data_IF_176040020505
#
_entry.id   IF_176040020505
#
_cell.length_a   1.000
_cell.length_b   1.000
_cell.length_c   1.000
_cell.angle_alpha   90.00
_cell.angle_beta   90.00
_cell.angle_gamma   90.00
#
_symmetry.space_group_name_H-M   'P 1'
#
loop_
_entity.id
_entity.type
_entity.pdbx_description
1 polymer ?
#
# COMPACT_ATOMS: atom_id res chain seq x y z
N UNK A 1 -32.92 50.10 2.98
CA UNK A 1 -32.07 51.47 3.87
C UNK A 1 -32.41 51.56 5.27
N UNK A 2 -31.04 50.81 5.92
CA UNK A 2 -30.68 51.88 7.19
C UNK A 2 -29.36 51.25 7.37
N UNK A 3 -28.21 51.33 8.07
CA UNK A 3 -26.96 51.52 7.70
C UNK A 3 -25.95 51.54 9.50
N UNK A 4 -25.40 50.56 9.89
CA UNK A 4 -24.25 50.73 10.95
C UNK A 4 -24.70 50.70 12.52
N UNK A 5 -24.24 49.51 13.64
CA UNK A 5 -22.43 50.26 13.52
C UNK A 5 -22.07 48.90 14.12
N UNK A 6 -20.63 48.82 13.92
CA UNK A 6 -19.65 48.46 14.73
C UNK A 6 -19.10 47.91 15.46
N UNK A 7 -18.67 47.36 16.54
CA UNK A 7 -17.86 46.93 17.25
C UNK A 7 -16.48 46.31 17.58
N UNK A 8 -15.20 46.38 17.40
CA UNK A 8 -14.39 46.41 17.15
C UNK A 8 -13.73 46.06 18.43
N UNK A 9 -13.12 44.64 19.48
CA UNK A 9 -12.13 44.96 20.74
C UNK A 9 -11.25 44.35 20.35
N UNK A 10 -10.05 45.04 20.16
CA UNK A 10 -9.00 44.88 20.28
C UNK A 10 -7.89 44.55 21.34
N UNK A 11 -7.82 43.35 21.56
CA UNK A 11 -6.84 43.27 23.22
C UNK A 11 -5.53 43.06 22.19
N UNK A 12 -4.82 43.89 22.46
CA UNK A 12 -3.24 43.66 22.40
C UNK A 12 -2.43 43.32 24.09
N UNK A 13 -2.06 42.13 24.25
CA UNK A 13 -1.25 41.34 24.69
C UNK A 13 0.27 40.59 24.35
N UNK A 14 1.06 41.36 24.72
CA UNK A 14 2.52 41.68 24.39
C UNK A 14 3.16 40.67 25.30
N UNK A 15 3.56 39.31 25.19
CA UNK A 15 4.71 38.35 25.96
C UNK A 15 6.19 38.52 25.57
N UNK A 16 6.86 39.47 26.07
CA UNK A 16 8.24 39.11 26.11
C UNK A 16 9.13 38.13 26.53
N UNK A 17 9.51 36.85 26.05
CA UNK A 17 10.18 36.44 27.02
C UNK A 17 11.43 36.20 26.36
N UNK A 18 12.44 36.28 27.07
CA UNK A 18 13.86 36.02 26.10
C UNK A 18 14.41 34.53 26.30
N UNK A 19 15.19 33.72 25.42
CA UNK A 19 15.77 32.90 26.15
C UNK A 19 17.01 33.44 25.64
N UNK A 20 17.96 32.99 26.74
CA UNK A 20 19.01 33.44 26.87
C UNK A 20 20.15 32.19 26.13
N UNK A 21 21.51 32.23 25.30
CA UNK A 21 21.87 31.59 24.56
C UNK A 21 22.87 30.40 25.87
N UNK A 22 22.83 29.50 25.74
CA UNK A 22 23.90 28.51 26.19
C UNK A 22 25.18 28.41 25.83
N UNK A 23 26.21 28.40 26.16
CA UNK A 23 27.72 28.69 25.90
C UNK A 23 28.00 27.30 25.69
N UNK A 24 28.74 26.97 24.66
CA UNK A 24 29.13 25.32 24.62
C UNK A 24 30.72 25.45 24.91
N UNK A 25 31.58 25.20 25.69
CA UNK A 25 32.58 25.03 26.29
C UNK A 25 33.15 23.34 25.84
N UNK A 26 34.30 23.44 25.18
CA UNK A 26 35.63 22.51 25.15
C UNK A 26 35.36 20.97 25.44
N UNK A 27 35.91 20.56 24.72
CA UNK A 27 36.98 19.44 25.01
C UNK A 27 37.45 18.69 23.71
N UNK A 28 38.83 19.51 23.80
CA UNK A 28 39.59 19.18 22.27
C UNK A 28 40.45 17.82 23.07
N UNK A 29 40.94 16.46 22.73
CA UNK A 29 41.45 15.67 23.07
C UNK A 29 42.42 15.32 21.31
N UNK A 30 43.26 15.87 22.01
CA UNK A 30 44.60 15.23 20.83
C UNK A 30 45.26 13.84 21.55
N UNK A 31 45.36 13.27 20.56
CA UNK A 31 46.20 11.68 20.40
C UNK A 31 47.12 11.28 19.80
N UNK A 32 48.20 11.30 19.53
CA UNK A 32 49.33 10.99 18.69
C UNK A 32 49.23 9.90 18.32
N UNK A 33 49.16 9.26 16.88
CA UNK A 33 49.79 7.66 16.40
C UNK A 33 50.75 7.94 16.00
N UNK A 34 51.62 7.13 16.52
CA UNK A 34 53.26 6.67 16.09
C UNK A 34 53.13 6.05 14.76
N UNK A 35 54.29 6.27 13.73
CA UNK A 35 54.28 5.82 12.26
C UNK A 35 55.16 3.93 12.37
N UNK A 36 54.90 3.70 11.34
CA UNK A 36 55.82 2.17 10.62
C UNK A 36 55.38 1.08 11.51
N UNK A 37 55.45 0.13 10.94
CA UNK A 37 55.51 -0.24 9.33
C UNK A 37 54.64 -1.14 8.38
N UNK A 38 54.69 -0.85 7.48
CA UNK A 38 53.51 -1.70 6.33
C UNK A 38 53.78 -2.65 6.23
N UNK A 39 53.11 -3.98 6.53
CA UNK A 39 52.89 -4.90 5.94
C UNK A 39 51.65 -5.25 5.12
N UNK A 40 52.12 -5.64 4.14
CA UNK A 40 51.06 -6.09 2.97
C UNK A 40 50.22 -7.13 3.11
N UNK A 41 48.86 -7.00 3.54
CA UNK A 41 47.60 -8.04 3.60
C UNK A 41 46.59 -7.75 2.96
N UNK A 42 46.22 -8.37 1.26
CA UNK A 42 45.26 -7.88 0.87
C UNK A 42 44.24 -8.30 1.65
N UNK A 43 43.02 -7.67 1.65
CA UNK A 43 41.81 -8.53 1.90
C UNK A 43 41.71 -9.84 1.05
N UNK A 44 41.47 -10.63 1.86
CA UNK A 44 40.57 -11.62 1.05
C UNK A 44 39.34 -11.63 1.22
N UNK A 45 39.08 -11.36 0.10
CA UNK A 45 37.59 -11.45 -0.20
C UNK A 45 36.68 -12.78 0.70
N UNK A 46 35.91 -12.59 1.45
CA UNK A 46 35.14 -13.04 2.67
C UNK A 46 34.22 -13.47 1.62
N UNK A 47 34.25 -14.90 1.25
CA UNK A 47 33.25 -15.13 0.09
C UNK A 47 31.82 -15.12 1.30
N UNK A 48 30.87 -14.30 1.13
CA UNK A 48 29.36 -14.37 1.80
C UNK A 48 29.20 -15.88 1.61
N UNK A 49 28.60 -16.25 2.72
CA UNK A 49 28.00 -18.02 2.93
C UNK A 49 26.87 -17.79 1.59
N UNK A 50 26.99 -18.26 0.88
CA UNK A 50 25.86 -18.88 -0.66
C UNK A 50 24.96 -19.33 0.52
N UNK A 51 23.40 -18.14 0.56
CA UNK A 51 22.45 -18.15 1.41
C UNK A 51 21.76 -19.66 0.46
N UNK A 52 21.89 -20.36 2.25
CA UNK A 52 20.97 -21.93 1.51
C UNK A 52 19.32 -21.58 1.83
N UNK A 53 18.65 -20.88 1.19
CA UNK A 53 17.03 -20.57 1.14
C UNK A 53 17.05 -22.06 0.87
N UNK A 54 16.23 -22.10 2.48
CA UNK A 54 15.18 -23.65 2.42
C UNK A 54 13.95 -23.09 2.25
N UNK A 55 13.97 -23.13 0.80
CA UNK A 55 12.70 -23.40 -0.62
C UNK A 55 12.24 -23.97 0.05
N UNK A 56 10.88 -23.59 1.00
CA UNK A 56 9.79 -24.38 1.12
C UNK A 56 8.62 -24.11 0.24
N UNK A 57 8.89 -25.31 -0.80
CA UNK A 57 7.72 -24.96 -1.88
C UNK A 57 6.49 -25.93 -1.39
N UNK A 58 5.44 -25.20 -0.33
CA UNK A 58 4.45 -26.24 0.36
C UNK A 58 3.72 -26.66 -0.72
N UNK A 59 3.84 -27.33 -1.75
CA UNK A 59 3.26 -27.89 -2.83
C UNK A 59 1.37 -28.31 -1.30
N UNK A 60 0.75 -27.05 -1.14
CA UNK A 60 -0.01 -27.34 -1.01
C UNK A 60 -1.95 -27.51 -2.18
N UNK A 61 -1.70 -28.82 -2.50
CA UNK A 61 -2.70 -28.94 -3.85
C UNK A 61 -4.13 -28.28 -2.41
N UNK A 62 -4.35 -27.20 -3.13
CA UNK A 62 -5.80 -27.15 -2.26
C UNK A 62 -7.13 -28.20 -3.28
N UNK A 63 -7.87 -28.99 -2.55
CA UNK A 63 -8.44 -29.68 -3.45
C UNK A 63 -9.02 -29.26 -4.56
N UNK A 64 -8.67 -29.17 -5.55
CA UNK A 64 -9.66 -28.30 -6.56
C UNK A 64 -8.79 -27.67 -7.38
N UNK A 65 -8.06 -27.58 -7.63
CA UNK A 65 -7.23 -25.89 -8.65
C UNK A 65 -6.63 -24.91 -8.12
N UNK A 66 -5.95 -24.96 -6.65
CA UNK A 66 -5.39 -24.02 -5.96
C UNK A 66 -4.14 -23.24 -6.65
N UNK A 67 -3.70 -22.18 -6.70
CA UNK A 67 -2.43 -21.80 -7.19
C UNK A 67 -1.24 -22.67 -6.51
N UNK A 68 0.00 -22.22 -7.29
CA UNK A 68 1.12 -23.01 -6.16
C UNK A 68 1.89 -21.76 -5.40
N UNK A 69 2.27 -21.96 -4.10
CA UNK A 69 2.47 -21.41 -3.50
C UNK A 69 3.89 -21.38 -2.68
N UNK A 70 5.23 -20.50 -3.18
CA UNK A 70 6.20 -20.89 -3.56
C UNK A 70 6.65 -19.80 -2.22
N UNK A 71 7.44 -19.71 -0.57
CA UNK A 71 7.58 -18.99 0.33
C UNK A 71 9.38 -19.14 0.32
N UNK A 72 9.73 -17.97 0.68
CA UNK A 72 11.35 -17.30 0.58
C UNK A 72 10.92 -16.33 1.90
N UNK A 73 12.08 -17.30 3.06
CA UNK A 73 11.63 -16.65 4.38
C UNK A 73 12.97 -15.77 4.33
N UNK A 74 12.76 -14.66 4.58
CA UNK A 74 13.72 -13.05 4.56
C UNK A 74 14.41 -13.41 5.88
N UNK A 75 15.78 -13.10 5.76
CA UNK A 75 16.26 -12.32 7.00
C UNK A 75 15.37 -10.76 7.27
N UNK A 76 15.44 -10.69 8.75
CA UNK A 76 14.72 -9.23 9.40
C UNK A 76 15.44 -8.11 8.97
N UNK A 77 16.10 -7.96 8.38
CA UNK A 77 17.38 -6.91 7.85
C UNK A 77 17.43 -6.48 6.41
N UNK A 78 16.99 -7.67 5.81
CA UNK A 78 16.78 -7.52 4.52
C UNK A 78 15.71 -5.89 4.04
N UNK A 79 16.96 -5.51 3.38
CA UNK A 79 15.90 -3.99 2.82
C UNK A 79 14.94 -4.48 1.35
N UNK A 80 13.95 -4.02 1.12
CA UNK A 80 13.00 -4.37 0.08
C UNK A 80 13.56 -4.37 -1.20
N UNK A 81 14.41 -3.13 -1.54
CA UNK A 81 14.97 -3.21 -2.79
C UNK A 81 16.27 -4.22 -2.76
N UNK A 82 16.81 -4.77 -1.73
CA UNK A 82 17.71 -5.92 -2.34
C UNK A 82 16.90 -7.54 -2.40
N UNK A 83 15.74 -7.72 -1.63
CA UNK A 83 15.27 -8.54 -1.87
C UNK A 83 14.69 -8.50 -3.56
N UNK A 84 13.48 -7.32 -4.19
CA UNK A 84 13.68 -6.88 -5.02
C UNK A 84 14.94 -7.29 -6.18
N UNK A 85 15.89 -7.10 -6.61
CA UNK A 85 17.09 -7.15 -6.94
C UNK A 85 17.75 -8.44 -6.96
N UNK A 86 17.19 -9.39 -6.49
CA UNK A 86 17.24 -10.87 -6.28
C UNK A 86 16.57 -11.94 -7.09
N UNK A 87 15.08 -11.00 -6.77
CA UNK A 87 13.50 -11.69 -7.51
C UNK A 87 13.35 -11.75 -8.90
N UNK A 88 14.23 -9.78 -9.08
CA UNK A 88 13.72 -9.50 -10.31
C UNK A 88 13.96 -9.99 -11.75
N UNK A 89 13.42 -10.68 -12.30
CA UNK A 89 13.38 -11.34 -13.71
C UNK A 89 13.29 -10.19 -14.52
N UNK A 90 13.74 -9.94 -15.94
CA UNK A 90 13.41 -8.63 -16.58
C UNK A 90 11.82 -8.62 -17.09
N UNK A 91 11.20 -9.10 -16.52
CA UNK A 91 9.62 -9.06 -16.86
C UNK A 91 8.75 -8.40 -15.52
N UNK A 92 9.52 -7.75 -15.10
CA UNK A 92 8.79 -7.00 -13.84
C UNK A 92 9.03 -5.62 -13.90
N UNK A 93 8.90 -5.03 -15.30
CA UNK A 93 8.37 -3.65 -15.69
C UNK A 93 7.29 -2.92 -14.48
N UNK A 94 8.00 -1.63 -14.68
CA UNK A 94 7.79 -0.72 -13.88
C UNK A 94 6.03 -0.31 -13.70
N UNK A 95 5.50 -0.20 -12.11
CA UNK A 95 4.27 -0.25 -11.81
C UNK A 95 3.71 0.41 -13.18
N UNK A 96 2.55 -0.47 -13.66
CA UNK A 96 1.58 0.02 -14.77
C UNK A 96 0.99 1.19 -14.19
N UNK A 97 1.02 2.28 -14.70
CA UNK A 97 -0.18 3.52 -14.75
C UNK A 97 -1.16 2.75 -14.81
N UNK A 98 -2.22 3.03 -13.70
CA UNK A 98 -3.47 2.36 -13.88
C UNK A 98 -4.42 3.35 -14.84
N UNK A 99 -5.25 2.25 -15.72
CA UNK A 99 -5.34 3.10 -16.78
C UNK A 99 -6.84 4.01 -16.81
N UNK A 100 -7.31 4.96 -16.78
CA UNK A 100 -8.32 5.78 -16.51
C UNK A 100 -9.65 5.34 -16.94
N UNK A 101 -9.51 4.33 -17.96
CA UNK A 101 -10.69 3.96 -19.36
C UNK A 101 -10.41 2.28 -19.29
N UNK A 102 -11.67 1.39 -18.96
CA UNK A 102 -11.54 0.30 -19.68
C UNK A 102 -12.82 -0.27 -20.76
N UNK A 103 -12.80 -1.04 -21.45
CA UNK A 103 -13.87 -1.49 -22.85
C UNK A 103 -14.42 -3.17 -22.29
N UNK A 104 -15.58 -2.81 -22.37
CA UNK A 104 -16.69 -4.31 -22.24
C UNK A 104 -17.43 -4.10 -23.52
N UNK A 105 -16.87 -5.52 -24.59
CA UNK A 105 -17.78 -5.20 -25.60
C UNK A 105 -17.68 -3.91 -26.63
N UNK A 106 -18.90 -3.11 -26.59
CA UNK A 106 -19.05 -2.33 -26.79
C UNK A 106 -19.41 -0.50 -25.92
N UNK A 107 -19.45 -1.01 -24.66
CA UNK A 107 -19.28 -0.08 -23.01
C UNK A 107 -18.16 0.26 -22.99
N UNK A 108 -17.91 1.19 -23.18
CA UNK A 108 -16.51 2.11 -22.41
C UNK A 108 -16.76 2.62 -21.10
N UNK A 109 -15.89 2.60 -20.01
CA UNK A 109 -16.15 2.64 -18.61
C UNK A 109 -14.71 3.41 -18.00
N UNK A 110 -15.15 4.45 -17.49
CA UNK A 110 -13.88 4.89 -16.95
C UNK A 110 -14.04 6.01 -15.63
N UNK A 111 -13.34 6.40 -15.25
CA UNK A 111 -13.54 7.25 -13.72
C UNK A 111 -12.39 8.48 -13.76
N UNK A 112 -13.35 9.35 -12.44
CA UNK A 112 -12.18 10.84 -12.32
C UNK A 112 -12.35 10.74 -10.76
N UNK A 113 -11.02 11.20 -10.55
CA UNK A 113 -10.86 11.30 -8.40
C UNK A 113 -11.57 13.31 -8.99
N UNK A 114 -12.43 13.39 -7.60
CA UNK A 114 -12.80 14.32 -7.35
C UNK A 114 -12.46 14.77 -5.68
N UNK A 115 -11.51 15.80 -5.65
CA UNK A 115 -11.28 16.46 -4.26
C UNK A 115 -11.87 17.67 -3.69
N UNK A 116 -12.67 17.31 -3.39
CA UNK A 116 -13.80 18.20 -1.85
C UNK A 116 -13.14 18.53 -1.33
N UNK A 117 -13.07 19.82 -1.27
CA UNK A 117 -12.22 20.48 0.21
C UNK A 117 -13.33 20.56 0.97
N UNK A 118 -13.25 20.40 2.41
CA UNK A 118 -14.16 20.03 3.39
C UNK A 118 -14.12 21.08 4.08
N UNK A 119 -12.87 21.45 4.55
CA UNK A 119 -12.67 22.10 5.76
C UNK A 119 -10.50 22.40 5.55
N UNK A 120 -10.87 24.03 5.97
CA UNK A 120 -9.21 24.58 6.25
C UNK A 120 -9.03 24.97 7.68
N UNK A 121 -8.15 24.48 8.07
CA UNK A 121 -7.98 24.95 9.74
C UNK A 121 -6.95 26.27 9.52
N UNK A 122 -7.24 26.82 10.92
CA UNK A 122 -6.38 28.00 10.61
C UNK A 122 -4.31 27.67 10.93
N UNK A 123 -4.35 26.72 10.89
CA UNK A 123 -3.06 26.10 10.79
C UNK A 123 -2.72 25.98 9.46
N UNK A 124 -3.40 25.62 8.81
CA UNK A 124 -3.59 26.25 7.36
C UNK A 124 -3.44 24.24 6.79
N UNK A 125 -3.75 23.58 7.54
CA UNK A 125 -4.18 21.89 7.04
C UNK A 125 -5.33 21.84 6.22
N UNK A 126 -5.51 21.51 5.23
CA UNK A 126 -6.52 21.48 4.65
C UNK A 126 -7.11 19.93 4.47
N UNK A 127 -8.72 19.70 4.98
CA UNK A 127 -9.57 18.30 4.70
C UNK A 127 -10.08 18.19 3.34
N UNK A 128 -9.61 16.77 3.07
CA UNK A 128 -10.82 16.85 1.76
C UNK A 128 -11.10 15.80 1.82
N UNK A 129 -12.19 15.67 0.97
CA UNK A 129 -13.00 14.54 0.76
C UNK A 129 -12.54 14.04 -0.41
N UNK A 130 -13.07 12.95 -1.12
CA UNK A 130 -12.32 11.72 -2.14
C UNK A 130 -13.29 11.60 -2.87
N UNK A 131 -14.18 11.96 -4.17
CA UNK A 131 -15.23 11.11 -4.77
C UNK A 131 -14.15 10.12 -6.10
N UNK A 132 -14.27 9.17 -6.07
CA UNK A 132 -14.54 8.60 -7.30
C UNK A 132 -15.55 8.62 -8.51
N UNK A 133 -15.82 9.51 -9.08
CA UNK A 133 -17.02 9.46 -10.23
C UNK A 133 -16.74 8.45 -11.86
N UNK A 134 -17.64 7.36 -11.57
CA UNK A 134 -17.78 6.40 -12.54
C UNK A 134 -18.26 6.73 -14.00
N UNK A 135 -18.09 6.81 -14.81
CA UNK A 135 -18.50 7.09 -16.23
C UNK A 135 -18.57 5.75 -17.43
N UNK A 136 -20.04 5.27 -18.54
CA UNK A 136 -20.12 4.35 -18.88
C UNK A 136 -20.47 5.16 -20.40
N UNK A 137 -19.71 5.14 -21.07
CA UNK A 137 -19.97 5.91 -22.40
C UNK A 137 -20.02 7.95 -22.11
N UNK A 138 -19.18 7.69 -21.05
CA UNK A 138 -18.96 9.63 -21.10
C UNK A 138 -20.17 9.70 -20.23
N UNK A 139 -21.53 8.83 -19.83
CA UNK A 139 -22.37 9.40 -18.88
C UNK A 139 -21.87 8.62 -17.43
N UNK A 140 -22.37 9.97 -16.64
CA UNK A 140 -22.02 9.61 -15.02
C UNK A 140 -22.79 8.23 -14.38
N UNK A 141 -22.49 7.44 -14.49
CA UNK A 141 -23.62 6.07 -13.60
C UNK A 141 -23.47 5.99 -11.99
N UNK A 142 -21.85 6.43 -11.47
CA UNK A 142 -22.26 5.63 -10.19
C UNK A 142 -20.85 7.49 -9.59
N UNK A 143 -21.45 7.47 -8.46
CA UNK A 143 -19.99 7.93 -7.54
C UNK A 143 -19.84 7.10 -6.05
N UNK A 144 -18.67 7.13 -5.60
CA UNK A 144 -17.93 6.67 -4.60
C UNK A 144 -17.12 7.87 -3.61
N UNK A 145 -17.94 7.80 -2.94
CA UNK A 145 -17.63 8.81 -1.67
C UNK A 145 -16.22 8.15 -0.40
N UNK A 146 -15.28 8.11 -1.06
CA UNK A 146 -13.89 7.20 0.20
C UNK A 146 -13.47 7.74 1.43
N UNK A 147 -14.17 9.37 1.50
CA UNK A 147 -13.51 9.78 2.97
C UNK A 147 -12.41 10.82 2.56
N UNK A 148 -11.45 10.33 4.23
CA UNK A 148 -10.40 11.17 3.83
C UNK A 148 -9.24 9.98 3.86
N UNK A 149 -8.48 9.94 2.40
CA UNK A 149 -7.67 9.02 1.90
C UNK A 149 -6.30 9.26 2.27
N UNK A 150 -5.61 10.53 3.12
CA UNK A 150 -4.60 11.10 2.83
C UNK A 150 -3.90 11.03 1.93
N UNK A 151 -2.69 10.75 1.78
CA UNK A 151 -2.06 11.25 0.55
C UNK A 151 -1.74 10.09 -0.13
N UNK A 152 -2.77 8.71 -0.26
CA UNK A 152 -2.74 7.81 -0.59
C UNK A 152 -3.48 7.67 -2.09
N UNK A 153 -2.92 7.21 -3.36
CA UNK A 153 -4.12 7.34 -4.33
C UNK A 153 -5.46 6.47 -3.80
N UNK A 154 -6.28 6.85 -4.35
CA UNK A 154 -7.69 6.71 -4.40
C UNK A 154 -8.12 5.03 -5.04
N UNK A 155 -7.37 5.39 -6.30
CA UNK A 155 -7.27 4.29 -7.32
C UNK A 155 -6.31 3.50 -7.31
N UNK A 156 -6.44 2.38 -7.31
CA UNK A 156 -5.27 1.33 -7.21
C UNK A 156 -5.33 0.37 -8.72
N UNK A 157 -6.00 0.25 -9.05
CA UNK A 157 -6.33 -0.83 -10.37
C UNK A 157 -7.91 -0.61 -11.02
N UNK A 158 -7.70 -0.87 -12.13
CA UNK A 158 -9.11 -0.58 -13.00
C UNK A 158 -8.75 -1.43 -14.14
N UNK A 159 -9.42 -2.72 -13.92
CA UNK A 159 -9.77 -3.62 -15.23
C UNK A 159 -10.20 -3.96 -15.42
N UNK A 160 -10.48 -4.50 -16.61
CA UNK A 160 -11.56 -5.39 -17.75
C UNK A 160 -11.09 -6.60 -17.95
N UNK A 161 -12.33 -7.61 -17.75
CA UNK A 161 -12.39 -8.51 -18.40
C UNK A 161 -13.04 -8.85 -19.26
N UNK A 162 -13.46 -10.44 -19.99
CA UNK A 162 -15.01 -10.56 -21.21
C UNK A 162 -16.31 -9.80 -21.11
N UNK A 163 -16.67 -9.73 -19.41
CA UNK A 163 -17.77 -9.67 -19.04
C UNK A 163 -18.03 -8.79 -18.19
N UNK A 164 -16.84 -8.47 -17.31
CA UNK A 164 -16.84 -7.17 -16.03
C UNK A 164 -15.64 -6.77 -15.66
N UNK A 165 -16.20 -5.32 -15.10
CA UNK A 165 -14.79 -4.56 -14.76
C UNK A 165 -14.59 -4.75 -13.26
N UNK A 166 -13.21 -4.42 -13.15
CA UNK A 166 -12.85 -4.40 -11.40
C UNK A 166 -12.18 -2.97 -11.40
N UNK A 167 -12.52 -2.46 -10.36
CA UNK A 167 -11.51 -1.38 -9.31
C UNK A 167 -11.83 -0.96 -8.32
N UNK A 168 -10.61 -1.40 -8.07
CA UNK A 168 -9.94 -1.48 -6.44
C UNK A 168 -9.24 -0.23 -6.08
N UNK A 169 -9.94 0.28 -4.85
CA UNK A 169 -10.32 1.52 -4.24
C UNK A 169 -9.19 1.42 -3.07
N UNK A 170 -9.09 2.06 -2.60
CA UNK A 170 -8.57 2.51 -1.03
C UNK A 170 -9.71 3.83 -0.89
N UNK A 171 -10.38 3.35 0.80
CA UNK A 171 -11.34 4.33 1.67
C UNK A 171 -10.58 4.49 2.56
N UNK A 172 -10.65 5.87 3.15
CA UNK A 172 -10.40 6.29 4.47
C UNK A 172 -11.10 6.06 5.09
N UNK A 173 -10.94 5.53 6.45
CA UNK A 173 -12.15 5.68 7.68
C UNK A 173 -10.95 6.56 8.84
N UNK A 174 -12.04 7.12 9.72
CA UNK A 174 -11.69 8.03 10.80
C UNK A 174 -12.15 7.22 11.69
N UNK A 175 -12.07 6.22 12.54
CA UNK A 175 -12.42 5.95 13.61
C UNK A 175 -11.64 6.62 15.03
N UNK A 176 -12.82 6.89 15.52
CA UNK A 176 -13.12 6.99 17.26
C UNK A 176 -12.42 6.25 18.15
N UNK A 177 -11.65 6.30 18.54
CA UNK A 177 -11.47 5.21 19.70
C UNK A 177 -12.39 5.62 21.08
N UNK A 178 -12.87 6.76 21.13
CA UNK A 178 -13.72 7.11 22.62
C UNK A 178 -12.55 7.75 23.46
N UNK A 179 -11.45 7.92 23.68
CA UNK A 179 -10.66 8.28 24.07
C UNK A 179 -10.44 9.45 23.78
N UNK A 180 -10.34 10.05 22.48
CA UNK A 180 -10.11 11.68 22.31
C UNK A 180 -9.48 11.21 21.13
N UNK A 181 -8.63 10.03 20.99
CA UNK A 181 -7.62 9.58 19.74
C UNK A 181 -8.36 9.33 18.01
N UNK A 182 -8.41 9.62 17.47
CA UNK A 182 -8.91 9.15 16.04
C UNK A 182 -7.87 8.58 15.17
N UNK A 183 -7.67 7.20 14.97
CA UNK A 183 -7.34 6.44 13.64
C UNK A 183 -7.50 6.43 13.00
N UNK A 184 -6.98 7.06 11.63
CA UNK A 184 -7.25 6.80 10.62
C UNK A 184 -6.73 5.95 10.02
N UNK A 185 -7.50 4.68 9.25
CA UNK A 185 -7.41 3.40 8.78
C UNK A 185 -7.34 3.45 7.02
N UNK A 186 -7.14 3.27 6.03
CA UNK A 186 -7.07 2.89 4.91
C UNK A 186 -7.86 1.35 4.80
N UNK A 187 -8.76 1.20 4.13
CA UNK A 187 -9.41 0.29 3.82
C UNK A 187 -9.44 -0.37 2.50
N UNK A 188 -8.91 -0.85 1.66
CA UNK A 188 -9.55 -1.82 0.42
C UNK A 188 -10.37 -1.98 0.27
N UNK A 189 -11.11 -1.61 -0.89
CA UNK A 189 -12.55 -2.50 -1.83
C UNK A 189 -12.58 -2.83 -3.19
N UNK A 190 -12.88 -3.75 -3.33
CA UNK A 190 -12.59 -4.32 -4.76
C UNK A 190 -14.13 -3.49 -5.22
N UNK A 191 -14.52 -3.19 -6.33
CA UNK A 191 -15.68 -2.83 -7.09
C UNK A 191 -15.72 -3.59 -8.42
N UNK A 192 -16.37 -4.66 -7.75
CA UNK A 192 -17.41 -5.29 -9.40
C UNK A 192 -18.23 -5.07 -9.97
N UNK A 193 -18.15 -4.34 -11.40
CA UNK A 193 -19.66 -3.86 -12.21
C UNK A 193 -20.48 -3.35 -11.03
N UNK A 194 -19.58 -2.29 -10.44
CA UNK A 194 -20.24 -1.14 -9.27
C UNK A 194 -21.07 -1.72 -8.07
N UNK A 195 -20.24 -3.16 -7.51
CA UNK A 195 -20.98 -3.45 -6.42
C UNK A 195 -19.70 -3.90 -5.68
N UNK A 196 -20.14 -3.40 -4.23
CA UNK A 196 -18.28 -3.29 -3.31
C UNK A 196 -18.46 -5.22 -2.89
N UNK A 197 -17.14 -5.41 -3.19
CA UNK A 197 -16.76 -7.16 -2.72
C UNK A 197 -16.90 -7.11 -1.64
N UNK A 198 -16.23 -6.15 -0.74
CA UNK A 198 -16.57 -6.27 0.87
C UNK A 198 -18.07 -6.31 1.82
N UNK A 199 -18.75 -5.21 0.83
CA UNK A 199 -20.29 -5.89 1.37
C UNK A 199 -20.85 -7.10 0.62
N UNK A 200 -20.68 -7.55 -0.65
CA UNK A 200 -21.00 -8.77 -1.33
C UNK A 200 -20.67 -9.65 -0.45
N UNK A 201 -19.37 -10.27 -0.39
CA UNK A 201 -18.64 -11.04 0.10
C UNK A 201 -18.47 -11.02 2.26
N UNK A 202 -18.80 -10.53 2.48
CA UNK A 202 -18.60 -10.01 3.97
C UNK A 202 -17.57 -9.99 4.05
N UNK A 203 -16.39 -9.50 3.42
CA UNK A 203 -15.13 -9.07 3.90
C UNK A 203 -14.72 -7.70 4.41
N UNK A 204 -13.28 -7.57 5.11
CA UNK A 204 -13.39 -6.55 6.49
C UNK A 204 -12.58 -5.65 4.53
N UNK A 205 -12.32 -6.19 3.98
CA UNK A 205 -11.26 -5.65 3.31
C UNK A 205 -10.64 -6.27 2.05
N UNK A 206 -10.68 -5.91 0.82
CA UNK A 206 -10.22 -6.49 -0.53
C UNK A 206 -8.91 -5.77 -1.09
N UNK A 207 -8.08 -6.47 -1.79
CA UNK A 207 -7.10 -5.09 -2.23
C UNK A 207 -6.12 -6.27 -3.58
N UNK A 208 -5.37 -6.09 -3.92
CA UNK A 208 -4.16 -6.82 -5.02
C UNK A 208 -5.27 -7.34 -6.20
N UNK A 209 -5.93 -6.74 -6.62
CA UNK A 209 -6.84 -7.23 -7.46
C UNK A 209 -5.53 -7.66 -9.12
N UNK A 210 -5.75 -8.47 -9.79
CA UNK A 210 -4.74 -8.43 -11.01
C UNK A 210 -5.89 -9.72 -11.58
N UNK A 211 -5.19 -10.16 -12.95
CA UNK A 211 -5.76 -10.76 -13.90
C UNK A 211 -4.33 -11.94 -14.26
N UNK A 212 -4.60 -13.04 -13.19
CA UNK A 212 -3.12 -14.12 -13.26
C UNK A 212 -4.03 -15.30 -14.32
N UNK A 213 -2.72 -15.58 -14.87
CA UNK A 213 -3.80 -16.54 -16.09
C UNK A 213 -4.75 -16.43 -16.80
N UNK A 214 -5.26 -15.21 -16.71
CA UNK A 214 -6.50 -15.27 -17.69
C UNK A 214 -7.63 -14.81 -16.88
N UNK A 215 -7.41 -14.74 -14.79
CA UNK A 215 -8.26 -15.36 -14.56
C UNK A 215 -8.30 -14.29 -13.33
N UNK A 216 -9.58 -13.72 -12.52
CA UNK A 216 -9.56 -12.58 -11.88
C UNK A 216 -8.45 -12.93 -10.38
N UNK A 217 -8.00 -12.88 -9.79
CA UNK A 217 -7.25 -12.94 -8.75
C UNK A 217 -7.57 -11.29 -7.32
N UNK A 218 -7.46 -11.96 -6.24
CA UNK A 218 -7.50 -10.81 -5.25
C UNK A 218 -7.02 -11.20 -3.87
N UNK A 219 -6.85 -10.42 -2.59
CA UNK A 219 -6.37 -10.90 -1.50
C UNK A 219 -7.85 -10.66 -0.65
N UNK A 220 -8.06 -11.09 0.37
CA UNK A 220 -8.99 -10.96 1.11
C UNK A 220 -9.01 -10.69 2.73
N UNK A 221 -9.63 -9.74 3.11
CA UNK A 221 -9.39 -10.32 4.62
C UNK A 221 -11.21 -10.79 5.25
N UNK A 222 -11.12 -11.58 6.20
CA UNK A 222 -12.71 -11.90 6.55
C UNK A 222 -12.60 -12.72 8.23
N UNK A 223 -13.11 -12.01 8.58
CA UNK A 223 -13.22 -12.58 10.45
C UNK A 223 -11.92 -12.93 10.98
N UNK A 224 -10.66 -11.75 10.73
CA UNK A 224 -9.72 -11.33 10.73
C UNK A 224 -9.20 -12.55 10.15
N UNK A 225 -9.17 -13.57 9.21
CA UNK A 225 -8.48 -14.41 8.37
C UNK A 225 -7.95 -13.45 6.83
N UNK A 226 -6.81 -14.03 6.29
CA UNK A 226 -6.47 -13.52 5.18
C UNK A 226 -6.93 -14.96 4.36
N UNK A 227 -7.15 -14.63 3.47
CA UNK A 227 -7.08 -15.67 1.96
C UNK A 227 -7.03 -14.86 0.96
N UNK A 228 -7.05 -15.91 -0.65
CA UNK A 228 -7.44 -14.72 -1.92
C UNK A 228 -8.38 -15.68 -3.01
N UNK A 229 -9.29 -14.78 -3.36
CA UNK A 229 -9.88 -15.42 -3.98
C UNK A 229 -9.39 -15.74 -5.89
N UNK A 230 -9.38 -16.73 -6.50
CA UNK A 230 -8.75 -17.12 -7.67
C UNK A 230 -9.95 -17.71 -8.95
N UNK A 231 -10.48 -16.90 -9.72
CA UNK A 231 -11.70 -17.51 -10.54
C UNK A 231 -12.96 -17.67 -9.29
N UNK A 232 -13.12 -16.60 -8.71
CA UNK A 232 -14.55 -16.55 -7.69
C UNK A 232 -14.17 -18.14 -6.67
N UNK A 233 -13.26 -18.97 -6.70
CA UNK A 233 -12.63 -19.52 -5.65
C UNK A 233 -11.93 -19.17 -4.49
N UNK A 234 -12.36 -19.40 -3.05
CA UNK A 234 -11.71 -19.13 -2.17
C UNK A 234 -10.52 -19.60 -1.07
N UNK A 235 -9.59 -19.21 -1.02
CA UNK A 235 -8.31 -19.87 -0.72
C UNK A 235 -8.00 -19.34 0.79
N UNK A 236 -7.86 -19.98 2.18
CA UNK A 236 -7.09 -19.29 2.93
C UNK A 236 -5.29 -19.19 2.56
N UNK A 237 -5.59 -18.38 3.34
CA UNK A 237 -3.46 -18.33 3.75
C UNK A 237 -2.96 -17.84 5.09
N UNK A 238 -2.35 -19.22 5.34
CA UNK A 238 -2.02 -18.75 7.34
C UNK A 238 -0.72 -17.54 7.28
N UNK A 239 -1.36 -16.45 6.98
CA UNK A 239 -0.33 -15.31 7.38
C UNK A 239 -1.01 -14.49 8.14
N UNK A 240 -0.35 -13.65 9.10
CA UNK A 240 -1.17 -12.61 10.12
C UNK A 240 -1.16 -11.37 9.07
N UNK A 241 -0.59 -11.53 8.12
CA UNK A 241 -0.33 -10.08 7.37
C UNK A 241 0.24 -10.30 6.21
N UNK A 242 -0.20 -9.04 4.76
CA UNK A 242 0.55 -8.99 3.58
C UNK A 242 0.42 -7.45 3.47
N UNK A 243 1.80 -7.03 3.41
CA UNK A 243 1.78 -5.65 3.35
C UNK A 243 1.07 -4.96 2.03
N UNK A 244 0.62 -4.37 1.88
CA UNK A 244 -0.86 -3.49 0.66
C UNK A 244 -0.89 -2.07 1.15
N UNK A 245 -1.32 -0.91 0.16
CA UNK A 245 -1.90 -0.06 0.17
C UNK A 245 -0.58 1.29 1.01
N UNK A 246 0.75 0.63 1.02
CA UNK A 246 1.65 1.19 0.81
C UNK A 246 2.06 2.18 0.42
N UNK A 247 2.85 3.40 0.51
CA UNK A 247 3.21 5.03 -0.57
C UNK A 247 4.62 4.93 -0.10
N UNK A 248 5.00 5.67 -0.73
CA UNK A 248 6.53 6.07 -0.91
C UNK A 248 7.89 4.62 -0.75
N UNK A 249 8.86 4.92 -0.33
CA UNK A 249 9.40 4.01 -0.49
C UNK A 249 8.66 2.65 0.46
N UNK A 250 7.87 2.46 1.30
CA UNK A 250 7.23 1.10 1.51
C UNK A 250 6.17 0.75 0.49
N UNK A 251 5.70 1.76 -0.44
CA UNK A 251 5.05 0.76 -1.84
C UNK A 251 5.66 -0.28 -2.25
N UNK A 252 6.82 -0.11 -2.39
CA UNK A 252 7.86 -1.51 -2.87
C UNK A 252 7.02 -2.80 -2.00
N UNK A 253 6.63 -3.07 -1.08
CA UNK A 253 6.57 -3.97 -0.66
C UNK A 253 4.82 -4.31 -0.97
N UNK A 254 4.30 -3.56 -1.44
CA UNK A 254 2.80 -4.08 -2.31
C UNK A 254 2.73 -5.27 -3.07
N UNK A 255 1.44 -5.72 -3.17
CA UNK A 255 1.52 -7.01 -4.14
C UNK A 255 1.55 -6.47 -5.45
N UNK A 256 2.00 -7.22 -6.27
CA UNK A 256 2.74 -7.04 -7.60
C UNK A 256 2.19 -8.48 -8.20
N UNK A 257 1.23 -7.87 -9.51
CA UNK A 257 0.89 -9.45 -10.26
C UNK A 257 1.60 -9.15 -11.40
N UNK A 258 2.18 -10.61 -11.91
CA UNK A 258 2.49 -10.69 -13.59
C UNK A 258 1.54 -11.96 -14.13
N UNK A 259 1.46 -12.12 -15.31
CA UNK A 259 0.87 -12.46 -16.13
C UNK A 259 0.43 -13.91 -15.54
N UNK A 260 1.38 -14.71 -14.55
CA UNK A 260 1.30 -16.27 -14.38
C UNK A 260 1.60 -15.91 -13.16
N UNK A 261 1.62 -15.17 -11.91
CA UNK A 261 1.70 -15.28 -10.79
C UNK A 261 1.67 -13.60 -10.21
N UNK A 262 1.20 -13.74 -8.84
CA UNK A 262 0.98 -12.17 -7.68
C UNK A 262 2.29 -12.81 -6.71
N UNK A 263 3.24 -11.61 -6.84
CA UNK A 263 3.95 -11.90 -5.40
C UNK A 263 3.87 -10.62 -4.61
N UNK A 264 3.85 -11.08 -3.59
CA UNK A 264 3.70 -10.16 -2.35
C UNK A 264 4.63 -10.16 -1.12
N UNK A 265 4.96 -9.37 -0.07
CA UNK A 265 4.97 -9.57 1.14
C UNK A 265 4.52 -9.97 1.64
N UNK A 266 4.53 -10.96 3.24
CA UNK A 266 3.74 -11.39 3.73
C UNK A 266 4.39 -11.77 5.36
N UNK A 267 3.20 -12.07 6.57
CA UNK A 267 4.19 -12.29 7.58
C UNK A 267 3.68 -13.47 8.48
N UNK A 268 4.22 -14.33 9.01
CA UNK A 268 3.48 -15.46 10.14
C UNK A 268 4.74 -15.36 11.35
N UNK A 269 3.88 -15.10 12.58
CA UNK A 269 4.81 -14.69 13.17
C UNK A 269 5.58 -13.71 13.40
N UNK A 270 6.87 -13.92 13.92
CA UNK A 270 8.00 -12.94 14.02
C UNK A 270 9.15 -13.38 12.04
N UNK A 271 8.27 -13.91 11.67
CA UNK A 271 9.09 -14.37 9.99
C UNK A 271 8.27 -13.63 9.14
N UNK A 272 8.90 -13.06 8.14
CA UNK A 272 8.54 -12.31 6.97
C UNK A 272 8.94 -13.21 6.06
N UNK A 273 7.80 -13.49 4.95
CA UNK A 273 8.43 -13.95 3.37
C UNK A 273 8.10 -13.14 2.11
N UNK A 274 9.18 -12.70 1.28
CA UNK A 274 8.61 -12.94 0.10
C UNK A 274 7.93 -14.07 -0.38
N UNK A 275 6.58 -14.06 -1.12
CA UNK A 275 5.78 -15.11 -1.14
C UNK A 275 5.39 -14.75 -2.99
N UNK A 276 5.24 -16.14 -3.72
CA UNK A 276 5.07 -15.87 -5.14
C UNK A 276 4.03 -17.03 -5.14
N UNK A 277 2.66 -16.75 -5.72
CA UNK A 277 1.76 -17.50 -5.73
C UNK A 277 0.83 -17.70 -7.40
N UNK A 278 1.42 -18.89 -7.55
CA UNK A 278 1.34 -18.47 -9.52
C UNK A 278 0.95 -20.34 -10.38
N UNK A 279 0.41 -20.15 -11.27
CA UNK A 279 -0.13 -21.39 -12.28
C UNK A 279 1.25 -21.60 -13.31
N UNK A 280 2.20 -22.33 -12.68
CA UNK A 280 3.26 -22.86 -12.90
C UNK A 280 3.46 -24.18 -13.61
#
# INVERSE_FOLDING_TARGET
>A
MVRKATLLTVILMTFLVGCTAATQTEVAETATSTEAPALSTQPQLTILPTLTIQERVTLTPGTGGALTIEEHPLTQREDIDVVWAEYEDAEWTEPQSVPHRVTIGDDVYSFKEEHILLNTDPDGMTEYQVDVRLYKNDELFMTITLGDNGPLPAVWGFVATEDSWYLEINRGERIDRGDGSIEATNLGDIIKNGESLNELEGYQQSFGFHILSGKPFYFFIRDDALGYSYDGVEYPLDYDRISNHACCSSGLANPHGLEDRMVFFANRGDQRYLVIVGDF
#
